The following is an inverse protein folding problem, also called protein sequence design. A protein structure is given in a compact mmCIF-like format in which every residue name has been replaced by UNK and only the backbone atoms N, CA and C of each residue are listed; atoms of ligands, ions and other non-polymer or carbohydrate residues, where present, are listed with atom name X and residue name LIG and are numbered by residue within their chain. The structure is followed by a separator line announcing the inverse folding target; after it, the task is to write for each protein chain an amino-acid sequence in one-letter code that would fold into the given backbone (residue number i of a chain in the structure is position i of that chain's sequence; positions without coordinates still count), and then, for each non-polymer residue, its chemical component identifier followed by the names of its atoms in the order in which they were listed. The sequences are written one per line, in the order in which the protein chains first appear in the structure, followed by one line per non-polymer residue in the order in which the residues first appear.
data_IF_517657718439
#
_entry.id   IF_517657718439
#
_cell.length_a   1.000
_cell.length_b   1.000
_cell.length_c   1.000
_cell.angle_alpha   90.00
_cell.angle_beta   90.00
_cell.angle_gamma   90.00
#
_symmetry.space_group_name_H-M   'P 1'
#
loop_
_entity.id
_entity.type
_entity.pdbx_description
1 polymer ?
#
# COMPACT_ATOMS: atom_id res chain seq x y z
N UNK A 1 42.21 12.40 11.21
CA UNK A 1 41.65 12.31 13.04
C UNK A 1 41.88 10.66 13.17
N UNK A 2 42.96 10.15 14.22
CA UNK A 2 43.28 8.79 14.57
C UNK A 2 41.91 8.79 15.99
N UNK A 3 41.22 8.35 15.90
CA UNK A 3 40.53 8.01 17.10
C UNK A 3 41.64 6.87 17.72
N UNK A 4 42.20 7.19 18.90
CA UNK A 4 42.65 5.81 19.53
C UNK A 4 42.16 5.36 20.40
N UNK A 5 41.56 4.01 20.03
CA UNK A 5 40.51 2.94 20.89
C UNK A 5 41.07 2.35 22.03
N UNK A 6 40.76 2.96 22.92
CA UNK A 6 41.16 2.53 24.05
C UNK A 6 40.10 1.61 25.32
N UNK A 7 40.00 0.46 25.11
CA UNK A 7 41.73 -0.30 25.45
C UNK A 7 42.24 -0.62 24.01
N UNK A 8 43.64 -1.03 24.17
CA UNK A 8 43.95 -1.11 22.19
C UNK A 8 43.58 -2.82 22.39
N UNK A 9 42.92 -3.25 21.60
CA UNK A 9 42.23 -4.46 21.19
C UNK A 9 42.93 -4.82 19.76
N UNK A 10 43.93 -5.93 19.64
CA UNK A 10 44.81 -6.53 18.67
C UNK A 10 43.86 -6.55 17.42
N UNK A 11 44.54 -6.35 16.29
CA UNK A 11 43.51 -6.13 15.05
C UNK A 11 42.94 -7.35 14.71
N UNK A 12 43.05 -8.76 14.91
CA UNK A 12 42.15 -9.52 14.54
C UNK A 12 40.86 -9.96 15.65
N UNK A 13 40.94 -9.19 16.99
CA UNK A 13 40.11 -9.20 17.74
C UNK A 13 38.75 -7.83 17.17
N UNK A 14 39.50 -7.05 17.03
CA UNK A 14 38.97 -5.84 16.19
C UNK A 14 38.01 -6.22 14.71
N UNK A 15 38.58 -6.96 13.91
CA UNK A 15 37.67 -7.44 12.84
C UNK A 15 36.72 -8.80 13.25
N UNK A 16 36.53 -9.71 14.47
CA UNK A 16 35.46 -10.35 14.85
C UNK A 16 34.73 -9.34 15.36
N UNK A 17 34.99 -8.47 16.21
CA UNK A 17 34.03 -7.60 17.00
C UNK A 17 33.60 -6.90 15.78
N UNK A 18 33.65 -5.75 14.88
CA UNK A 18 33.29 -5.35 13.84
C UNK A 18 32.57 -6.44 13.10
N UNK A 19 32.58 -7.61 12.49
CA UNK A 19 31.54 -8.60 12.22
C UNK A 19 30.70 -8.69 12.92
N UNK A 20 30.55 -9.23 13.98
CA UNK A 20 29.82 -9.79 15.18
C UNK A 20 28.51 -8.16 15.48
N UNK A 21 29.02 -7.41 15.56
CA UNK A 21 28.60 -5.94 15.29
C UNK A 21 27.63 -5.84 14.41
N UNK A 22 28.47 -5.49 12.93
CA UNK A 22 27.42 -5.65 11.64
C UNK A 22 26.47 -6.38 11.29
N UNK A 23 26.98 -7.83 11.70
CA UNK A 23 25.54 -8.57 11.74
C UNK A 23 24.79 -8.47 12.74
N UNK A 24 24.76 -8.10 14.05
CA UNK A 24 23.39 -7.46 14.90
C UNK A 24 22.86 -6.91 14.15
N UNK A 25 23.64 -5.43 14.06
CA UNK A 25 23.07 -4.18 13.45
C UNK A 25 22.29 -4.37 11.95
N UNK A 26 22.79 -5.05 11.20
CA UNK A 26 21.96 -6.16 10.24
C UNK A 26 20.37 -6.44 10.45
N UNK A 27 20.53 -7.44 11.73
CA UNK A 27 19.47 -8.11 11.99
C UNK A 27 18.73 -6.88 12.60
N UNK A 28 18.88 -6.05 13.26
CA UNK A 28 18.48 -5.22 13.94
C UNK A 28 17.47 -4.39 12.88
N UNK A 29 18.53 -3.98 11.65
CA UNK A 29 17.67 -3.08 10.70
C UNK A 29 16.80 -4.21 10.14
N UNK A 30 17.50 -5.77 9.72
CA UNK A 30 16.28 -6.46 9.08
C UNK A 30 14.73 -6.59 9.84
N UNK A 31 14.67 -6.14 11.13
CA UNK A 31 13.34 -6.72 12.00
C UNK A 31 12.70 -5.23 11.80
N UNK A 32 12.75 -3.91 11.91
CA UNK A 32 12.82 -2.66 11.94
C UNK A 32 12.31 -2.28 10.71
N UNK A 33 12.80 -3.24 9.74
CA UNK A 33 11.76 -2.81 7.93
C UNK A 33 10.85 -4.13 7.66
N UNK A 34 10.76 -5.02 8.55
CA UNK A 34 9.96 -6.05 8.85
C UNK A 34 8.17 -5.25 9.10
N UNK A 35 8.86 -4.47 10.40
CA UNK A 35 7.93 -4.06 11.32
C UNK A 35 7.37 -2.96 10.24
N UNK A 36 7.91 -2.39 9.61
CA UNK A 36 7.51 -0.95 8.15
C UNK A 36 6.45 -1.48 7.37
N UNK A 37 7.44 -2.48 6.82
CA UNK A 37 6.40 -3.52 6.17
C UNK A 37 4.77 -4.10 5.98
N UNK A 38 4.71 -4.10 7.58
CA UNK A 38 3.58 -4.60 8.17
C UNK A 38 2.96 -3.70 7.96
N UNK A 39 3.18 -2.56 9.11
CA UNK A 39 2.70 -1.11 9.03
C UNK A 39 1.84 -0.79 8.20
N UNK A 40 2.80 -0.45 6.93
CA UNK A 40 2.51 -0.37 5.41
C UNK A 40 1.45 -0.81 4.72
N UNK A 41 1.46 -2.71 4.75
CA UNK A 41 0.32 -3.60 4.39
C UNK A 41 -1.15 -3.37 5.07
N UNK A 42 -0.99 -2.83 6.43
CA UNK A 42 -2.32 -2.39 7.00
C UNK A 42 -2.77 -1.31 6.56
N UNK A 43 -2.05 -0.40 6.80
CA UNK A 43 -2.04 1.39 5.71
C UNK A 43 -2.54 0.77 4.08
N UNK A 44 -2.24 -0.43 3.52
CA UNK A 44 -2.50 -0.26 2.28
C UNK A 44 -4.27 -1.31 2.02
N UNK A 45 -4.46 -1.66 3.23
CA UNK A 45 -5.92 -2.83 3.27
C UNK A 45 -6.94 -1.83 3.79
N UNK A 46 -6.45 -0.84 4.41
CA UNK A 46 -7.49 0.15 4.85
C UNK A 46 -7.81 1.61 3.70
N UNK A 47 -6.86 1.86 2.69
CA UNK A 47 -6.86 2.46 1.47
C UNK A 47 -7.91 1.11 0.59
N UNK A 48 -7.64 -0.25 0.83
CA UNK A 48 -8.41 -1.12 -0.25
C UNK A 48 -10.20 -0.84 0.79
N UNK A 49 -9.59 -1.03 1.35
CA UNK A 49 -11.08 -0.82 2.39
C UNK A 49 -12.14 0.10 2.35
N UNK A 50 -11.61 1.46 1.89
CA UNK A 50 -12.15 2.43 1.46
C UNK A 50 -12.92 2.38 -0.36
N UNK A 51 -11.96 1.43 -0.98
CA UNK A 51 -12.60 1.37 -2.41
C UNK A 51 -13.63 0.24 -2.25
N UNK A 52 -13.56 -0.17 -1.11
CA UNK A 52 -14.93 -1.46 -1.20
C UNK A 52 -16.36 -1.07 -1.38
N UNK A 53 -16.97 -1.90 -2.10
CA UNK A 53 -18.13 -1.76 -2.82
C UNK A 53 -19.30 -1.89 -1.55
N UNK A 54 -19.36 -0.85 -0.43
CA UNK A 54 -20.39 -1.08 0.92
C UNK A 54 -21.51 0.26 0.35
N UNK A 55 -22.73 -0.13 0.67
CA UNK A 55 -24.22 -0.13 0.40
C UNK A 55 -24.17 0.64 1.71
N UNK A 56 -25.15 1.73 2.24
CA UNK A 56 -24.93 3.03 1.28
C UNK A 56 -23.72 3.46 1.02
N UNK A 57 -23.13 4.02 -0.55
CA UNK A 57 -21.76 4.43 -0.76
C UNK A 57 -21.87 5.81 -0.25
N UNK A 58 -20.73 6.56 -0.71
CA UNK A 58 -20.69 8.05 -0.35
C UNK A 58 -21.12 8.97 -1.74
N UNK A 59 -22.14 9.59 -1.00
CA UNK A 59 -22.88 11.03 -1.77
C UNK A 59 -22.14 12.27 -1.62
N UNK A 60 -22.18 12.54 -2.51
CA UNK A 60 -21.03 14.11 -2.91
C UNK A 60 -22.11 15.04 -3.47
N UNK A 61 -22.31 15.92 -3.14
CA UNK A 61 -22.62 17.15 -3.79
C UNK A 61 -21.75 17.81 -4.27
N UNK A 62 -22.40 18.30 -6.03
CA UNK A 62 -21.86 18.77 -6.88
C UNK A 62 -22.66 20.07 -7.05
N UNK A 63 -21.76 21.44 -6.89
CA UNK A 63 -22.35 22.47 -7.28
C UNK A 63 -21.09 23.45 -7.51
N UNK A 64 -21.57 24.08 -8.94
CA UNK A 64 -21.22 25.53 -9.38
C UNK A 64 -21.07 26.66 -8.38
N UNK A 65 -19.67 27.17 -7.91
CA UNK A 65 -19.32 27.87 -6.56
C UNK A 65 -20.22 29.44 -7.15
N UNK A 66 -20.09 29.54 -8.31
CA UNK A 66 -20.71 31.17 -8.56
C UNK A 66 -21.69 31.94 -9.13
N UNK A 67 -22.69 30.64 -9.44
CA UNK A 67 -24.50 30.58 -10.54
C UNK A 67 -24.78 29.17 -10.42
N UNK A 68 -25.01 28.49 -9.61
CA UNK A 68 -25.89 27.67 -9.15
C UNK A 68 -26.54 27.19 -10.89
N UNK A 69 -25.48 26.84 -11.89
CA UNK A 69 -25.74 26.89 -12.99
C UNK A 69 -26.54 25.08 -13.03
N UNK A 70 -24.95 24.32 -12.52
CA UNK A 70 -24.64 22.72 -12.36
C UNK A 70 -25.42 22.68 -10.88
N UNK A 71 -26.23 22.27 -10.02
CA UNK A 71 -26.62 21.43 -8.81
C UNK A 71 -26.71 20.16 -8.57
N UNK A 72 -26.37 19.23 -7.80
CA UNK A 72 -26.74 17.94 -7.78
C UNK A 72 -26.14 17.05 -6.85
N UNK A 73 -26.33 15.52 -6.74
CA UNK A 73 -25.62 14.86 -5.84
C UNK A 73 -25.07 13.90 -6.42
N UNK A 74 -24.21 12.76 -6.58
CA UNK A 74 -24.11 11.56 -7.09
C UNK A 74 -23.56 10.61 -5.72
N UNK A 75 -23.70 9.66 -5.81
CA UNK A 75 -23.69 8.41 -4.91
C UNK A 75 -22.71 7.39 -5.46
N UNK A 76 -21.78 7.54 -4.65
CA UNK A 76 -20.21 6.86 -5.24
C UNK A 76 -20.37 5.34 -4.90
N UNK A 77 -20.09 4.42 -5.06
CA UNK A 77 -20.13 2.78 -4.28
C UNK A 77 -18.90 2.17 -4.98
N UNK A 78 -17.82 2.29 -4.12
CA UNK A 78 -16.65 1.99 -4.82
C UNK A 78 -15.92 2.39 -5.40
N UNK A 79 -15.68 1.81 -6.97
CA UNK A 79 -14.78 2.29 -8.25
C UNK A 79 -16.05 2.78 -9.18
N UNK A 80 -17.74 2.32 -8.79
CA UNK A 80 -18.72 2.69 -9.86
C UNK A 80 -19.83 4.17 -9.48
N UNK A 81 -20.39 5.11 -10.04
CA UNK A 81 -21.12 5.92 -9.33
C UNK A 81 -22.58 5.07 -9.77
N UNK A 82 -23.48 4.80 -8.83
CA UNK A 82 -24.45 3.76 -9.01
C UNK A 82 -25.61 4.89 -8.91
N UNK A 83 -26.04 6.06 -8.48
CA UNK A 83 -26.80 7.22 -8.16
C UNK A 83 -26.23 8.64 -8.65
N UNK A 84 -26.99 9.34 -9.34
CA UNK A 84 -26.89 10.44 -9.53
C UNK A 84 -28.03 11.41 -9.76
N UNK A 85 -28.96 12.65 -9.31
CA UNK A 85 -28.99 13.52 -10.05
C UNK A 85 -28.63 14.82 -9.83
N UNK A 86 -28.73 15.75 -11.58
CA UNK A 86 -27.82 16.80 -11.87
C UNK A 86 -29.18 17.74 -11.79
N UNK A 87 -29.08 18.58 -11.63
CA UNK A 87 -30.19 19.87 -12.26
C UNK A 87 -29.48 21.01 -12.67
N UNK A 88 -30.07 21.15 -13.95
CA UNK A 88 -29.04 22.10 -15.13
C UNK A 88 -29.79 23.34 -15.42
N UNK A 89 -29.34 24.48 -14.66
CA UNK A 89 -30.05 26.06 -15.52
C UNK A 89 -29.24 26.61 -16.99
N UNK A 90 -30.00 25.86 -17.53
CA UNK A 90 -28.78 26.90 -19.39
C UNK A 90 -29.47 28.01 -19.03
N UNK A 91 -29.06 29.00 -19.97
CA UNK A 91 -29.41 29.97 -20.20
C UNK A 91 -30.16 30.55 -21.26
N UNK A 92 -30.15 29.30 -22.49
CA UNK A 92 -30.89 29.00 -23.41
C UNK A 92 -32.30 28.13 -23.25
N UNK A 93 -32.15 27.17 -22.78
CA UNK A 93 -32.79 25.72 -22.55
C UNK A 93 -33.77 25.90 -20.87
N UNK A 94 -34.53 25.38 -20.71
CA UNK A 94 -35.63 25.63 -19.73
C UNK A 94 -34.62 24.57 -18.72
N UNK A 95 -34.92 24.81 -17.29
CA UNK A 95 -34.12 24.01 -16.62
C UNK A 95 -34.30 22.50 -16.69
N UNK A 96 -33.22 21.80 -16.85
CA UNK A 96 -33.00 20.33 -17.12
C UNK A 96 -33.16 19.56 -15.62
N UNK A 97 -33.34 18.26 -15.73
CA UNK A 97 -32.78 16.85 -14.40
C UNK A 97 -32.43 16.24 -15.31
N UNK A 98 -30.99 15.67 -14.77
CA UNK A 98 -31.07 14.66 -15.57
C UNK A 98 -30.35 13.40 -13.97
N UNK A 99 -30.91 12.07 -14.31
CA UNK A 99 -30.65 11.12 -13.50
C UNK A 99 -30.31 10.43 -13.55
N UNK A 100 -28.90 9.39 -13.19
CA UNK A 100 -28.04 8.46 -13.66
C UNK A 100 -29.47 7.54 -13.43
N UNK A 101 -29.37 6.54 -14.31
CA UNK A 101 -30.12 4.96 -14.16
C UNK A 101 -29.24 4.24 -13.81
N UNK A 102 -29.82 3.49 -12.47
CA UNK A 102 -29.36 2.55 -11.43
C UNK A 102 -28.89 1.57 -12.53
N UNK A 103 -29.68 0.96 -13.43
CA UNK A 103 -29.35 -0.42 -14.16
C UNK A 103 -27.41 -0.12 -14.94
N UNK A 104 -27.37 0.80 -15.18
CA UNK A 104 -26.24 1.43 -15.98
C UNK A 104 -25.06 2.38 -15.42
N UNK A 105 -24.86 1.50 -14.29
CA UNK A 105 -23.23 2.51 -13.45
C UNK A 105 -22.57 2.90 -13.75
N UNK A 106 -22.08 4.26 -14.10
CA UNK A 106 -20.84 4.76 -14.54
C UNK A 106 -19.52 4.70 -13.55
N UNK A 107 -18.56 3.06 -14.15
CA UNK A 107 -17.40 3.06 -13.88
C UNK A 107 -16.01 4.14 -14.03
N UNK A 108 -15.35 4.61 -12.99
CA UNK A 108 -14.30 5.17 -12.98
C UNK A 108 -13.23 5.04 -13.37
N UNK A 109 -12.64 4.88 -14.26
CA UNK A 109 -11.65 4.13 -14.67
C UNK A 109 -9.99 4.61 -14.20
N UNK A 110 -9.69 5.61 -13.70
CA UNK A 110 -8.80 6.10 -12.76
C UNK A 110 -9.43 5.13 -11.11
N UNK A 111 -10.78 4.97 -10.71
CA UNK A 111 -11.11 4.07 -9.72
C UNK A 111 -10.31 2.69 -9.34
N UNK A 112 -10.95 2.06 -11.33
CA UNK A 112 -10.34 1.25 -11.59
C UNK A 112 -9.00 0.53 -11.45
N UNK A 113 -8.43 1.37 -11.76
CA UNK A 113 -6.83 1.17 -11.95
C UNK A 113 -6.18 1.28 -10.95
N UNK A 114 -6.49 1.92 -9.91
CA UNK A 114 -6.10 2.13 -8.63
C UNK A 114 -6.29 0.95 -7.66
N UNK A 115 -7.55 0.21 -7.88
CA UNK A 115 -8.12 -0.85 -7.37
C UNK A 115 -7.14 -1.74 -7.53
N UNK A 116 -6.91 -2.15 -8.97
CA UNK A 116 -6.02 -2.80 -9.11
C UNK A 116 -4.24 -2.87 -8.79
N UNK A 117 -4.14 -2.38 -9.17
CA UNK A 117 -2.54 -1.46 -8.30
C UNK A 117 -2.45 -1.78 -7.16
N UNK A 118 -3.61 -1.71 -6.13
CA UNK A 118 -3.56 -1.91 -5.02
C UNK A 118 -3.28 -3.23 -4.64
N UNK A 119 -4.29 -4.05 -5.41
CA UNK A 119 -4.53 -5.50 -5.06
C UNK A 119 -2.81 -6.26 -5.56
N UNK A 120 -2.89 -5.69 -6.24
CA UNK A 120 -1.05 -6.02 -6.71
C UNK A 120 -0.10 -5.54 -5.76
N UNK A 121 0.06 -4.84 -5.43
CA UNK A 121 0.63 -4.14 -4.29
C UNK A 121 0.81 -5.34 -2.95
N UNK A 122 -0.45 -5.38 -2.52
CA UNK A 122 -1.05 -5.95 -1.07
C UNK A 122 -0.31 -7.24 -1.65
N UNK A 123 -0.65 -7.79 -2.90
CA UNK A 123 -0.17 -9.44 -2.83
C UNK A 123 1.42 -9.58 -2.89
N UNK A 124 2.24 -8.61 -3.53
CA UNK A 124 3.58 -8.25 -3.49
C UNK A 124 3.57 -8.09 -1.74
N UNK A 125 3.77 -7.36 -1.51
CA UNK A 125 3.69 -7.52 0.07
C UNK A 125 3.38 -8.37 1.13
N UNK A 126 2.50 -9.19 0.57
CA UNK A 126 1.94 -10.26 1.48
C UNK A 126 2.87 -11.64 1.18
N UNK A 127 3.54 -12.18 -0.20
CA UNK A 127 4.62 -12.75 -1.25
C UNK A 127 5.91 -12.18 0.00
N UNK A 128 5.97 -11.37 -0.36
CA UNK A 128 7.19 -10.66 0.93
C UNK A 128 7.50 -11.11 1.75
N UNK A 129 6.50 -10.57 2.54
CA UNK A 129 6.36 -10.84 4.44
C UNK A 129 6.43 -12.66 4.40
N UNK A 130 5.95 -13.25 3.44
CA UNK A 130 6.18 -14.60 3.69
C UNK A 130 7.08 -15.46 3.40
N UNK A 131 7.44 -15.16 2.54
CA UNK A 131 9.15 -15.36 1.85
C UNK A 131 10.34 -15.22 2.79
N UNK A 132 10.29 -13.74 3.51
CA UNK A 132 11.58 -13.21 4.25
C UNK A 132 11.32 -13.42 5.61
N UNK A 133 10.01 -13.77 5.88
CA UNK A 133 9.50 -13.75 7.23
C UNK A 133 9.01 -14.92 7.67
N UNK A 134 9.30 -15.96 6.82
CA UNK A 134 8.35 -17.39 7.82
C UNK A 134 7.78 -17.14 8.58
N UNK A 135 6.34 -17.39 9.27
CA UNK A 135 6.35 -17.44 10.86
C UNK A 135 6.84 -18.67 11.31
N UNK A 136 7.60 -18.52 12.52
CA UNK A 136 8.18 -19.56 12.73
C UNK A 136 6.73 -19.89 14.37
N UNK A 137 6.10 -20.28 13.78
CA UNK A 137 4.70 -21.07 14.78
C UNK A 137 4.82 -22.35 15.01
N UNK A 138 5.41 -22.89 14.95
CA UNK A 138 5.15 -24.01 16.28
C UNK A 138 6.50 -24.03 17.24
N UNK A 139 5.21 -24.81 18.78
CA UNK A 139 6.52 -25.05 19.53
C UNK A 139 6.23 -26.56 19.41
N UNK A 140 7.78 -26.70 20.46
CA UNK A 140 8.11 -27.95 20.58
C UNK A 140 9.41 -28.74 19.74
N UNK A 141 10.29 -28.96 20.65
CA UNK A 141 11.59 -28.92 19.70
C UNK A 141 11.86 -30.21 18.59
N UNK A 142 12.80 -29.77 17.73
CA UNK A 142 13.12 -30.52 16.81
C UNK A 142 14.39 -29.94 16.68
N UNK A 143 15.81 -30.49 17.12
CA UNK A 143 17.66 -29.90 16.57
C UNK A 143 17.25 -30.39 15.05
N UNK A 144 17.88 -29.99 14.14
CA UNK A 144 18.72 -29.84 12.96
C UNK A 144 18.34 -30.27 11.40
N UNK A 145 17.41 -29.62 10.83
CA UNK A 145 17.98 -30.18 9.64
C UNK A 145 17.61 -28.44 8.46
N UNK A 146 19.62 -28.36 8.66
CA UNK A 146 19.83 -26.86 7.44
C UNK A 146 18.80 -27.59 6.05
N UNK A 147 17.70 -26.13 5.94
CA UNK A 147 17.53 -25.43 4.35
C UNK A 147 16.97 -24.66 4.42
N UNK A 148 18.16 -23.62 4.49
CA UNK A 148 18.17 -22.59 4.28
C UNK A 148 17.79 -21.80 2.71
N UNK A 149 16.27 -21.56 2.96
CA UNK A 149 15.67 -20.56 1.70
C UNK A 149 16.22 -19.05 2.61
N UNK A 150 17.33 -19.18 2.28
CA UNK A 150 17.69 -17.45 2.14
C UNK A 150 16.89 -16.74 1.81
N UNK A 151 16.36 -16.03 2.15
CA UNK A 151 15.81 -14.54 1.80
C UNK A 151 16.84 -14.19 1.21
N UNK A 152 17.01 -14.58 -0.18
CA UNK A 152 17.78 -13.66 -1.15
C UNK A 152 17.65 -11.95 -1.20
N UNK A 153 18.89 -11.36 -0.83
CA UNK A 153 18.66 -9.96 -0.77
C UNK A 153 18.49 -9.04 -2.10
N UNK A 154 18.95 -9.61 -2.90
CA UNK A 154 18.59 -9.74 -4.64
C UNK A 154 16.83 -9.77 -4.72
N UNK A 155 16.11 -10.71 -4.10
CA UNK A 155 14.41 -10.74 -4.20
C UNK A 155 14.37 -9.72 -3.20
N UNK A 156 14.72 -9.43 -1.99
CA UNK A 156 14.04 -8.30 -1.38
C UNK A 156 14.35 -7.22 -1.47
N UNK A 157 14.94 -6.70 -1.98
CA UNK A 157 15.54 -5.41 -2.98
C UNK A 157 14.77 -5.44 -4.21
N UNK A 158 14.79 -6.40 -5.03
CA UNK A 158 13.45 -6.41 -6.56
C UNK A 158 12.35 -5.97 -6.07
N UNK A 159 11.52 -6.97 -4.91
CA UNK A 159 10.06 -6.81 -4.86
C UNK A 159 9.84 -5.50 -3.75
N UNK A 160 10.95 -4.49 -3.33
CA UNK A 160 10.86 -3.46 -2.64
C UNK A 160 10.64 -2.34 -3.72
N UNK A 161 11.73 -2.70 -4.97
CA UNK A 161 11.53 -1.48 -6.19
C UNK A 161 10.23 -1.78 -7.04
N UNK A 162 9.68 -3.22 -7.08
CA UNK A 162 8.57 -3.16 -8.04
C UNK A 162 7.40 -2.66 -7.12
N UNK A 163 7.52 -3.06 -5.51
CA UNK A 163 6.70 -1.98 -4.73
C UNK A 163 6.42 -0.10 -5.09
N UNK A 164 7.72 -0.11 -4.81
CA UNK A 164 7.97 1.43 -5.15
C UNK A 164 7.83 1.56 -6.13
N UNK A 165 7.75 1.25 -7.41
CA UNK A 165 7.06 1.83 -8.93
C UNK A 165 5.82 1.17 -9.16
N UNK A 166 5.06 0.07 -7.98
CA UNK A 166 3.56 0.31 -8.41
C UNK A 166 2.82 1.16 -7.36
N UNK A 167 3.59 1.85 -6.53
CA UNK A 167 3.08 2.78 -5.17
C UNK A 167 3.12 4.51 -6.46
N UNK A 168 4.02 4.60 -7.08
CA UNK A 168 4.23 5.47 -7.98
C UNK A 168 3.20 5.69 -8.93
N UNK A 169 3.00 4.40 -10.15
CA UNK A 169 1.95 4.54 -10.61
C UNK A 169 0.52 4.67 -9.95
N UNK A 170 0.47 4.19 -8.90
CA UNK A 170 -0.88 4.64 -8.15
C UNK A 170 -1.60 6.15 -8.04
N UNK A 171 -0.11 6.65 -7.56
CA UNK A 171 -0.50 8.39 -7.35
C UNK A 171 -0.26 9.27 -8.65
N UNK A 172 -0.27 8.50 -9.92
CA UNK A 172 -0.08 9.56 -11.31
C UNK A 172 -1.65 9.65 -11.29
#
# INVERSE_FOLDING_TARGET
MSVEIWPPIAPEQLRIAQETTQKRELDWLLAELRETLVNLKHGLEDCYALLAPIDPGSTLVLSTPRNEIVKGTITRVGTRIVKGTIHLRLRTLASQTLTLDPAHPIHLAPLTSLHTLLNHSLDLLSLTLTYCYPASNLPTGQTSSSSSSSSSPAFLSAQLRLLSQSLSESSS
#
